data_IF_394792557971
#
_entry.id   IF_394792557971
#
_cell.length_a   1.000
_cell.length_b   1.000
_cell.length_c   1.000
_cell.angle_alpha   90.00
_cell.angle_beta   90.00
_cell.angle_gamma   90.00
#
_symmetry.space_group_name_H-M   'P 1'
#
loop_
_entity.id
_entity.type
_entity.pdbx_description
1 polymer ?
#
# COMPACT_ATOMS: atom_id res chain seq x y z
N UNK A 1 -21.78 -5.16 0.87
CA UNK A 1 -20.63 -4.97 0.93
C UNK A 1 -20.15 -5.02 0.67
N UNK A 2 -20.04 -4.90 0.49
CA UNK A 2 -19.63 -5.27 0.11
C UNK A 2 -18.09 -4.87 0.10
N UNK A 3 -17.59 -5.68 0.05
CA UNK A 3 -16.45 -5.83 0.03
C UNK A 3 -15.53 -4.81 0.24
N UNK A 4 -16.07 -3.83 0.87
CA UNK A 4 -15.33 -2.74 0.93
C UNK A 4 -14.48 -2.85 2.05
N UNK A 5 -13.67 -2.25 2.33
CA UNK A 5 -13.01 -2.10 3.53
C UNK A 5 -12.71 -2.86 3.49
N UNK A 6 -11.57 -3.71 2.67
CA UNK A 6 -10.98 -5.35 3.16
C UNK A 6 -9.50 -5.00 3.67
N UNK A 7 -9.59 -5.22 4.93
CA UNK A 7 -8.30 -5.34 5.62
C UNK A 7 -7.46 -6.07 4.97
N UNK A 8 -6.37 -5.83 4.04
CA UNK A 8 -5.31 -6.55 3.94
C UNK A 8 -4.21 -6.51 5.08
N UNK A 9 -3.27 -7.59 4.90
CA UNK A 9 -2.10 -7.45 6.07
C UNK A 9 -1.14 -7.84 4.72
N UNK A 10 0.11 -7.08 5.13
CA UNK A 10 1.54 -7.22 4.00
C UNK A 10 2.86 -6.72 5.02
N UNK A 11 4.08 -7.54 4.11
CA UNK A 11 5.16 -7.50 5.14
C UNK A 11 5.74 -6.76 4.51
N UNK A 12 6.77 -5.61 5.43
CA UNK A 12 8.02 -4.80 4.92
C UNK A 12 8.90 -5.84 5.43
N UNK A 13 10.19 -6.62 4.82
CA UNK A 13 10.97 -6.70 4.75
C UNK A 13 12.40 -5.69 5.43
N UNK A 14 12.27 -4.75 5.16
CA UNK A 14 13.02 -3.57 5.17
C UNK A 14 12.43 -2.72 5.62
N UNK A 15 12.84 -1.34 6.42
CA UNK A 15 12.66 -0.07 6.24
C UNK A 15 11.74 0.83 5.12
N UNK A 16 10.96 1.47 4.90
CA UNK A 16 10.30 1.38 3.30
C UNK A 16 9.32 2.87 4.05
N UNK A 17 9.31 3.57 2.75
CA UNK A 17 8.45 4.87 2.77
C UNK A 17 7.68 4.48 1.72
N UNK A 18 6.40 5.01 2.81
CA UNK A 18 5.20 5.33 1.82
C UNK A 18 4.30 6.62 2.21
N UNK A 19 3.90 7.32 1.15
CA UNK A 19 3.93 8.74 1.00
C UNK A 19 4.66 9.57 1.85
N UNK A 20 5.86 9.64 1.28
CA UNK A 20 6.49 10.44 2.13
C UNK A 20 7.13 9.79 3.91
N UNK A 21 6.40 9.13 4.54
CA UNK A 21 6.87 8.81 5.60
C UNK A 21 7.72 7.32 5.27
N UNK A 22 8.67 7.29 6.16
CA UNK A 22 9.72 6.44 6.50
C UNK A 22 9.11 5.30 7.56
N UNK A 23 8.68 4.26 7.59
CA UNK A 23 8.33 2.72 8.66
C UNK A 23 9.15 2.23 8.58
N UNK A 24 9.22 1.35 10.12
CA UNK A 24 10.50 0.12 10.30
C UNK A 24 9.45 -1.08 9.30
N UNK A 25 10.50 -1.83 9.03
CA UNK A 25 10.39 -3.33 8.52
C UNK A 25 9.70 -3.60 9.81
N UNK A 26 8.31 -4.63 9.30
CA UNK A 26 7.52 -5.82 10.08
C UNK A 26 6.12 -6.18 9.19
N UNK A 27 5.28 -5.93 9.90
CA UNK A 27 3.81 -6.55 9.47
C UNK A 27 2.74 -4.93 9.48
N UNK A 28 1.98 -5.21 8.74
CA UNK A 28 0.95 -3.68 8.44
C UNK A 28 -0.05 -4.19 7.98
N UNK A 29 -1.41 -3.79 8.65
CA UNK A 29 -2.73 -4.24 7.93
C UNK A 29 -2.53 -2.36 7.28
N UNK A 30 -3.26 -3.21 5.98
CA UNK A 30 -3.87 -2.21 5.07
C UNK A 30 -5.31 -2.01 5.35
N UNK A 31 -5.39 -0.53 4.83
CA UNK A 31 -7.33 0.15 4.85
C UNK A 31 -6.96 0.84 3.84
N UNK A 32 -8.15 0.85 3.34
CA UNK A 32 -8.59 1.93 2.45
C UNK A 32 -9.66 2.86 2.52
N UNK A 33 -9.60 3.90 2.84
CA UNK A 33 -10.54 5.04 2.71
C UNK A 33 -10.90 5.70 0.84
N UNK A 34 -12.13 6.32 1.12
CA UNK A 34 -12.53 7.64 0.31
C UNK A 34 -12.38 8.82 0.94
N UNK A 35 -11.71 9.93 0.32
CA UNK A 35 -11.67 10.85 1.06
C UNK A 35 -12.06 11.88 0.16
N UNK A 36 -13.56 12.05 0.01
CA UNK A 36 -13.74 13.19 -0.81
C UNK A 36 -13.22 11.87 -2.70
N UNK A 37 -13.27 12.50 -3.16
CA UNK A 37 -12.97 12.14 -4.61
C UNK A 37 -11.77 11.18 -4.77
N UNK A 38 -10.86 10.91 -3.42
CA UNK A 38 -9.27 10.67 -3.32
C UNK A 38 -9.26 9.28 -2.72
N UNK A 39 -8.43 8.38 -3.27
CA UNK A 39 -8.37 6.89 -2.82
C UNK A 39 -6.73 7.27 -1.97
N UNK A 40 -7.15 6.50 -0.38
CA UNK A 40 -6.41 6.73 0.22
C UNK A 40 -5.73 5.80 0.65
N UNK A 41 -4.90 4.82 0.74
CA UNK A 41 -4.43 3.57 1.73
C UNK A 41 -3.58 4.33 2.73
N UNK A 42 -4.03 3.37 4.29
CA UNK A 42 -3.36 3.84 5.49
C UNK A 42 -2.32 2.40 6.05
N UNK A 43 -1.81 2.39 6.27
CA UNK A 43 -0.91 1.18 6.52
C UNK A 43 -0.37 1.52 8.30
N UNK A 44 -0.89 0.66 8.84
CA UNK A 44 -0.99 0.46 10.39
C UNK A 44 0.05 -0.72 10.87
N UNK A 45 1.20 -0.44 11.55
CA UNK A 45 1.77 -1.47 12.13
C UNK A 45 1.33 -2.23 12.69
N UNK A 46 1.58 -3.67 13.28
CA UNK A 46 0.67 -4.91 13.85
C UNK A 46 1.93 -4.72 14.99
N UNK A 47 1.00 -4.41 16.06
CA UNK A 47 2.29 -4.81 17.58
C UNK A 47 3.28 -3.67 18.15
N UNK A 48 2.72 -2.85 16.77
CA UNK A 48 3.86 -1.61 17.01
C UNK A 48 3.08 0.09 16.56
N UNK A 49 3.80 1.24 16.91
CA UNK A 49 2.81 2.16 16.54
C UNK A 49 3.14 2.97 14.60
N UNK A 50 4.01 2.24 14.42
CA UNK A 50 4.36 2.90 13.04
C UNK A 50 3.23 3.20 12.19
N UNK A 51 3.04 4.32 11.88
CA UNK A 51 1.20 4.34 10.71
C UNK A 51 1.99 5.12 9.34
N UNK A 52 1.40 5.13 8.04
CA UNK A 52 1.42 5.70 7.39
C UNK A 52 0.16 5.77 6.24
N UNK A 53 0.21 7.07 5.75
CA UNK A 53 -0.89 7.46 4.87
C UNK A 53 -0.28 7.12 3.45
N UNK A 54 -1.13 6.98 2.08
CA UNK A 54 -0.81 7.25 1.12
C UNK A 54 -1.97 7.42 0.02
N UNK A 55 -1.48 8.68 -0.58
CA UNK A 55 -3.17 8.71 -2.06
C UNK A 55 -2.52 7.82 -3.14
N UNK A 56 -3.85 7.27 -3.75
CA UNK A 56 -3.14 6.60 -4.60
C UNK A 56 -4.41 6.56 -5.89
N UNK A 57 -3.81 5.70 -6.97
CA UNK A 57 -5.04 5.84 -8.41
C UNK A 57 -5.30 4.46 -8.76
N UNK A 58 -6.05 4.26 -8.51
CA UNK A 58 -6.26 2.79 -9.47
C UNK A 58 -6.23 2.62 -10.88
N UNK A 59 -5.64 1.55 -11.17
CA UNK A 59 -4.90 1.32 -12.47
C UNK A 59 -5.82 0.29 -13.09
N UNK A 60 -6.60 0.03 -13.76
CA UNK A 60 -6.99 -0.88 -14.26
C UNK A 60 -6.50 -2.44 -14.67
N UNK A 61 -6.34 -3.78 -14.13
CA UNK A 61 -6.06 -4.78 -14.53
C UNK A 61 -6.08 -5.23 -15.92
N UNK A 62 -5.82 -6.05 -16.92
CA UNK A 62 -6.69 -6.86 -18.07
C UNK A 62 -7.25 -8.23 -17.21
N UNK A 63 -6.52 -8.40 -16.25
CA UNK A 63 -7.61 -10.19 -15.41
C UNK A 63 -7.17 -9.90 -13.82
N UNK A 64 -7.69 -9.99 -12.92
CA UNK A 64 -7.40 -10.34 -11.60
C UNK A 64 -6.46 -10.57 -11.49
N UNK A 65 -5.78 -10.02 -10.65
CA UNK A 65 -4.62 -10.52 -10.07
C UNK A 65 -4.34 -12.07 -9.14
N UNK A 66 -3.54 -12.55 -9.45
CA UNK A 66 -3.53 -13.73 -8.79
C UNK A 66 -2.48 -13.95 -7.79
N UNK A 67 -1.62 -12.93 -7.53
CA UNK A 67 -1.18 -12.61 -6.06
C UNK A 67 -1.04 -11.52 -5.93
N UNK A 68 -0.50 -10.93 -4.35
CA UNK A 68 -0.27 -9.90 -4.17
C UNK A 68 1.39 -9.27 -4.18
N UNK A 69 1.37 -8.26 -4.67
CA UNK A 69 2.52 -7.91 -5.20
C UNK A 69 3.20 -6.30 -4.75
N UNK A 70 3.84 -6.33 -4.25
CA UNK A 70 4.54 -4.69 -4.08
C UNK A 70 5.65 -4.25 -4.85
N UNK A 71 5.75 -3.24 -5.28
CA UNK A 71 6.64 -2.77 -6.21
C UNK A 71 7.53 -1.60 -5.50
N UNK A 72 8.57 -1.05 -5.47
CA UNK A 72 9.79 -0.30 -4.88
C UNK A 72 10.94 0.60 -6.02
N UNK A 73 10.51 1.32 -5.66
CA UNK A 73 11.79 2.36 -6.22
C UNK A 73 12.99 2.49 -4.96
N UNK A 74 14.05 2.66 -5.24
CA UNK A 74 14.99 3.46 -4.24
C UNK A 74 14.94 5.28 -4.74
N UNK A 75 15.09 5.50 -3.63
CA UNK A 75 15.09 7.23 -3.48
C UNK A 75 16.85 7.49 -3.69
N UNK A 76 17.04 8.90 -3.68
CA UNK A 76 18.66 9.71 -3.31
C UNK A 76 19.13 8.56 -2.08
N UNK A 77 18.66 8.40 -1.09
CA UNK A 77 18.95 7.76 -0.02
C UNK A 77 18.81 6.38 0.36
N UNK A 78 19.00 5.88 -0.94
CA UNK A 78 18.85 4.07 -0.74
C UNK A 78 18.13 3.72 -0.36
N UNK A 79 16.35 4.29 0.55
CA UNK A 79 15.65 3.74 0.88
C UNK A 79 14.72 3.41 -0.07
N UNK A 80 13.97 2.08 0.37
CA UNK A 80 12.71 1.91 -0.75
C UNK A 80 11.42 2.40 -0.35
N UNK A 81 11.26 2.82 -1.73
CA UNK A 81 10.00 3.68 -1.53
C UNK A 81 8.77 2.59 -2.32
N UNK A 82 7.69 2.34 -1.37
CA UNK A 82 6.64 1.60 -2.00
C UNK A 82 5.93 2.35 -3.07
N UNK A 83 5.92 2.22 -4.74
CA UNK A 83 5.50 2.47 -5.32
C UNK A 83 3.92 1.93 -5.88
N UNK A 84 3.96 0.73 -6.07
CA UNK A 84 2.37 0.29 -6.07
C UNK A 84 2.48 -1.00 -5.30
N UNK A 85 0.95 -1.15 -5.19
CA UNK A 85 0.47 -2.43 -4.78
C UNK A 85 -0.66 -3.28 -5.52
N UNK A 86 -0.30 -4.21 -5.35
CA UNK A 86 -1.70 -5.27 -6.51
C UNK A 86 -2.17 -6.44 -4.91
N UNK A 87 -3.17 -6.68 -5.08
CA UNK A 87 -3.89 -7.60 -4.07
C UNK A 87 -4.63 -8.63 -4.64
N UNK A 88 -4.30 -9.74 -4.29
CA UNK A 88 -4.79 -10.91 -5.07
C UNK A 88 -6.34 -10.85 -5.09
N UNK A 89 -6.71 -11.04 -6.23
CA UNK A 89 -8.06 -10.58 -6.53
C UNK A 89 -8.47 -9.71 -6.72
N UNK A 90 -7.87 -8.84 -7.14
CA UNK A 90 -8.34 -7.37 -6.71
C UNK A 90 -8.16 -7.24 -8.61
N UNK A 91 -9.00 -6.35 -9.09
CA UNK A 91 -8.80 -5.99 -10.53
C UNK A 91 -8.42 -4.65 -10.86
N UNK A 92 -7.35 -4.12 -10.07
CA UNK A 92 -6.90 -2.89 -10.41
C UNK A 92 -5.83 -2.74 -9.60
N UNK A 93 -4.41 -2.22 -9.98
CA UNK A 93 -3.49 -1.97 -9.50
C UNK A 93 -3.58 -0.38 -8.36
N UNK A 94 -2.99 -0.43 -7.31
CA UNK A 94 -2.62 1.22 -6.54
C UNK A 94 -1.42 1.50 -6.61
N UNK A 95 -1.24 2.92 -7.75
CA UNK A 95 -0.53 3.41 -7.76
C UNK A 95 -0.10 4.62 -6.95
N UNK A 96 1.00 4.42 -6.00
CA UNK A 96 0.84 5.36 -4.98
C UNK A 96 1.34 6.77 -5.49
N UNK A 97 1.08 7.48 -4.85
CA UNK A 97 1.62 9.30 -4.66
C UNK A 97 2.79 9.30 -4.21
N UNK A 98 3.85 9.98 -4.47
CA UNK A 98 4.87 10.51 -3.69
C UNK A 98 4.22 11.02 -2.49
#
# INVERSE_FOLDING_TARGET
>A
MAGVALKQEITFTGPTVIGGTLVPAGDYKVTHQMQGTEHVMIFKQIGGKAEAKAKCNLVPLTEKARTTEQRYNENAKNEHVLVEMTFRGDTSKHVLEP
#
